data_IF_012652946071
#
_entry.id   IF_012652946071
#
_cell.length_a   1.000
_cell.length_b   1.000
_cell.length_c   1.000
_cell.angle_alpha   90.00
_cell.angle_beta   90.00
_cell.angle_gamma   90.00
#
_symmetry.space_group_name_H-M   'P 1'
#
loop_
_entity.id
_entity.type
_entity.pdbx_description
1 polymer ?
#
# COMPACT_ATOMS: atom_id res chain seq x y z
N UNK A 1 -8.97 -54.95 14.50
CA UNK A 1 -7.80 -55.16 14.94
C UNK A 1 -7.09 -54.55 14.45
N UNK A 2 -6.29 -53.65 14.04
CA UNK A 2 -5.43 -52.89 12.93
C UNK A 2 -5.39 -51.62 13.20
N UNK A 3 -5.21 -50.73 14.00
CA UNK A 3 -5.13 -48.94 13.94
C UNK A 3 -3.10 -48.70 13.97
N UNK A 4 -2.71 -48.03 12.72
CA UNK A 4 -1.43 -47.91 12.92
C UNK A 4 -1.18 -46.35 12.18
N UNK A 5 -0.73 -45.65 12.96
CA UNK A 5 -0.15 -43.98 12.12
C UNK A 5 -0.65 -43.14 11.75
N UNK A 6 -0.77 -42.43 12.86
CA UNK A 6 -0.89 -40.54 12.56
C UNK A 6 0.26 -40.05 11.59
N UNK A 7 -0.08 -39.18 10.89
CA UNK A 7 0.27 -38.24 10.54
C UNK A 7 -0.27 -36.94 10.00
N UNK A 8 -0.59 -35.90 11.19
CA UNK A 8 -0.76 -34.61 10.91
C UNK A 8 -2.15 -33.99 10.64
N UNK A 9 -2.78 -33.73 11.62
CA UNK A 9 -2.85 -32.25 12.11
C UNK A 9 -2.91 -31.35 10.90
N UNK A 10 -4.14 -30.54 10.70
CA UNK A 10 -4.23 -29.02 10.47
C UNK A 10 -3.75 -29.11 8.54
N UNK A 11 -4.87 -29.19 7.90
CA UNK A 11 -5.20 -28.88 6.68
C UNK A 11 -5.00 -27.37 6.75
N UNK A 12 -4.28 -26.93 7.07
CA UNK A 12 -4.24 -25.15 6.93
C UNK A 12 -4.19 -25.24 5.53
N UNK A 13 -5.30 -25.31 5.10
CA UNK A 13 -5.74 -24.59 3.42
C UNK A 13 -5.34 -22.92 3.83
N UNK A 14 -3.93 -22.37 3.43
CA UNK A 14 -3.69 -21.13 4.11
C UNK A 14 -4.69 -20.25 3.48
N UNK A 15 -4.95 -19.27 4.52
CA UNK A 15 -5.99 -18.55 4.31
C UNK A 15 -6.15 -17.58 3.51
N UNK A 16 -7.42 -17.97 2.47
CA UNK A 16 -7.45 -17.26 1.62
C UNK A 16 -8.20 -15.31 2.37
N UNK A 17 -7.46 -15.02 3.34
CA UNK A 17 -7.59 -13.80 4.16
C UNK A 17 -6.84 -12.57 3.99
N UNK A 18 -6.09 -12.94 3.88
CA UNK A 18 -4.71 -12.21 3.76
C UNK A 18 -4.55 -11.13 2.06
N UNK A 19 -5.52 -10.46 1.64
CA UNK A 19 -5.24 -9.43 0.32
C UNK A 19 -4.28 -10.48 -1.10
N UNK A 20 -3.92 -11.91 -0.90
CA UNK A 20 -3.60 -12.77 -1.83
C UNK A 20 -3.73 -13.11 -3.07
N UNK A 21 -3.96 -12.19 -4.08
CA UNK A 21 -4.81 -12.01 -5.16
C UNK A 21 -4.37 -13.48 -5.85
N UNK A 22 -3.08 -13.75 -6.00
CA UNK A 22 -2.35 -14.64 -6.47
C UNK A 22 -1.51 -15.69 -5.97
N UNK A 23 -2.63 -17.10 -6.17
CA UNK A 23 -1.50 -18.76 -5.78
C UNK A 23 0.16 -18.82 -6.68
N UNK A 24 0.68 -17.84 -7.00
CA UNK A 24 1.60 -17.80 -8.19
C UNK A 24 2.79 -17.65 -7.51
N UNK A 25 3.14 -17.42 -5.94
CA UNK A 25 3.81 -16.74 -4.98
C UNK A 25 4.37 -15.40 -5.77
N UNK A 26 3.64 -14.55 -5.72
CA UNK A 26 4.36 -12.89 -6.18
C UNK A 26 4.08 -12.56 -4.94
N UNK A 27 4.79 -11.54 -4.40
CA UNK A 27 4.40 -10.99 -3.02
C UNK A 27 3.99 -9.64 -3.57
N UNK A 28 4.52 -8.86 -4.98
CA UNK A 28 3.87 -7.31 -5.41
C UNK A 28 4.27 -7.32 -6.95
N UNK A 29 3.21 -6.70 -6.96
CA UNK A 29 3.00 -6.53 -8.74
C UNK A 29 3.41 -4.82 -8.59
N UNK A 30 4.57 -4.26 -9.34
CA UNK A 30 5.14 -3.59 -9.50
C UNK A 30 5.00 -2.62 -10.61
N UNK A 31 4.42 -1.56 -10.81
CA UNK A 31 3.93 -0.52 -12.32
C UNK A 31 4.79 0.06 -12.07
N UNK A 32 5.60 0.51 -13.19
CA UNK A 32 6.23 1.67 -13.68
C UNK A 32 5.97 3.06 -14.48
N UNK A 33 4.66 2.62 -14.47
CA UNK A 33 4.40 4.04 -15.84
C UNK A 33 3.97 3.36 -16.98
N UNK A 34 4.36 2.23 -17.42
CA UNK A 34 4.15 1.39 -18.67
C UNK A 34 4.20 -0.45 -18.85
N UNK A 35 4.71 -0.42 -17.71
CA UNK A 35 4.84 -2.00 -18.31
C UNK A 35 4.66 -2.37 -15.81
N UNK A 36 4.03 -4.14 -15.81
CA UNK A 36 3.92 -4.41 -14.56
C UNK A 36 5.12 -5.47 -14.33
N UNK A 37 6.16 -5.35 -13.57
CA UNK A 37 6.87 -7.03 -13.08
C UNK A 37 6.05 -7.40 -12.02
N UNK A 38 6.63 -8.89 -11.84
CA UNK A 38 6.13 -9.69 -10.41
C UNK A 38 7.17 -9.69 -9.98
N UNK A 39 7.78 -9.24 -8.11
CA UNK A 39 8.15 -9.89 -7.42
C UNK A 39 8.11 -10.58 -6.45
N UNK A 40 9.04 -11.47 -6.08
CA UNK A 40 8.28 -12.88 -5.50
C UNK A 40 9.04 -12.89 -3.92
N UNK A 41 9.99 -12.09 -3.63
CA UNK A 41 10.51 -11.97 -2.29
C UNK A 41 10.86 -10.45 -1.75
N UNK A 42 10.63 -10.75 -0.21
CA UNK A 42 10.63 -9.32 0.45
C UNK A 42 12.00 -8.56 -0.16
N UNK A 43 13.16 -9.22 -0.32
CA UNK A 43 14.51 -8.35 -0.62
C UNK A 43 14.10 -7.92 -2.01
N UNK A 44 13.58 -8.03 -2.96
CA UNK A 44 13.02 -7.73 -3.97
C UNK A 44 12.22 -6.38 -4.15
N UNK A 45 11.44 -6.48 -2.81
CA UNK A 45 10.30 -5.75 -2.93
C UNK A 45 10.91 -4.34 -2.00
N UNK A 46 11.87 -4.82 -0.71
CA UNK A 46 12.58 -3.80 -0.49
C UNK A 46 13.56 -3.09 -0.88
N UNK A 47 13.76 -3.44 -2.18
CA UNK A 47 14.69 -2.89 -2.65
C UNK A 47 14.60 -1.80 -4.25
N UNK A 48 13.24 -1.61 -3.96
CA UNK A 48 12.51 -0.79 -4.85
C UNK A 48 13.04 0.51 -4.29
N UNK A 49 13.56 1.86 -5.19
CA UNK A 49 14.30 3.06 -5.07
C UNK A 49 12.43 4.09 -3.89
N UNK A 50 11.45 3.44 -3.84
CA UNK A 50 10.32 4.46 -2.97
C UNK A 50 9.78 3.24 -1.58
N UNK A 51 10.71 2.14 -1.04
CA UNK A 51 9.98 1.42 -0.51
C UNK A 51 10.46 2.00 1.07
N UNK A 52 11.63 2.78 0.93
CA UNK A 52 12.01 3.15 2.29
C UNK A 52 11.30 4.68 2.37
N UNK A 53 10.09 5.19 2.06
CA UNK A 53 9.22 6.23 1.70
C UNK A 53 7.88 6.01 2.62
N UNK A 54 8.08 4.53 2.59
CA UNK A 54 6.72 4.05 2.93
C UNK A 54 6.57 4.60 4.54
N UNK A 55 5.25 4.91 4.57
CA UNK A 55 4.94 5.96 6.41
C UNK A 55 3.67 5.22 7.20
N UNK A 56 3.87 4.41 7.92
CA UNK A 56 2.67 4.11 9.22
C UNK A 56 2.34 4.93 9.83
N UNK A 57 2.15 6.33 9.98
CA UNK A 57 2.00 7.10 10.45
C UNK A 57 0.55 7.36 10.64
N UNK A 58 -0.25 8.03 11.64
CA UNK A 58 -1.73 7.87 11.63
C UNK A 58 -1.73 9.52 10.36
N UNK A 59 -2.99 8.95 9.41
CA UNK A 59 -3.47 9.96 8.91
C UNK A 59 -3.73 11.25 9.37
N UNK A 60 -4.18 11.68 10.35
CA UNK A 60 -4.63 12.69 11.55
C UNK A 60 -5.86 13.46 10.96
N UNK A 61 -7.15 12.22 10.23
CA UNK A 61 -8.13 13.08 9.65
C UNK A 61 -9.02 13.93 10.11
N UNK A 62 -10.22 14.49 10.57
CA UNK A 62 -10.57 15.44 11.19
C UNK A 62 -11.93 14.38 10.81
N UNK A 63 -12.92 14.99 11.48
CA UNK A 63 -14.30 14.77 11.64
C UNK A 63 -15.09 14.57 10.14
N UNK A 64 -14.49 15.56 9.06
CA UNK A 64 -14.89 15.72 7.85
C UNK A 64 -13.74 14.98 6.48
N UNK A 65 -13.26 14.48 7.14
CA UNK A 65 -12.08 13.86 6.64
C UNK A 65 -11.23 14.25 5.69
N UNK A 66 -11.04 15.52 5.79
CA UNK A 66 -9.60 16.48 5.44
C UNK A 66 -7.98 16.38 6.46
N UNK A 67 -7.11 16.44 6.07
CA UNK A 67 -5.57 16.42 7.10
C UNK A 67 -5.68 17.16 7.80
N UNK A 68 -5.19 17.20 8.90
CA UNK A 68 -4.86 18.04 10.20
C UNK A 68 -3.32 18.52 9.78
N UNK A 69 -3.27 19.79 10.35
CA UNK A 69 -1.92 20.99 9.89
C UNK A 69 -0.87 19.81 10.27
N UNK A 70 -0.80 19.12 11.47
CA UNK A 70 0.30 18.18 11.70
C UNK A 70 0.57 16.72 11.70
N UNK A 71 -0.42 16.57 10.11
CA UNK A 71 -0.12 14.85 9.49
C UNK A 71 1.19 14.68 8.89
N UNK A 72 1.50 13.73 8.91
CA UNK A 72 2.88 13.07 8.44
C UNK A 72 2.19 12.85 6.46
N UNK A 73 0.97 12.98 6.41
CA UNK A 73 0.88 12.72 4.82
C UNK A 73 0.78 14.01 4.14
N UNK A 74 0.93 15.21 4.65
CA UNK A 74 1.31 16.19 3.91
C UNK A 74 2.69 16.80 3.40
N UNK A 75 2.83 17.14 2.17
CA UNK A 75 3.87 16.73 1.16
C UNK A 75 4.61 15.63 0.66
N UNK A 76 4.02 14.36 1.61
CA UNK A 76 4.91 13.53 1.63
C UNK A 76 4.56 12.41 0.34
N UNK A 77 3.44 12.54 -0.27
CA UNK A 77 3.31 12.09 -1.60
C UNK A 77 3.94 11.97 -3.00
N UNK A 78 3.60 11.31 -3.86
CA UNK A 78 4.16 11.68 -5.36
C UNK A 78 3.45 11.91 -6.42
N UNK A 79 4.37 13.02 -7.39
CA UNK A 79 3.09 13.66 -8.05
C UNK A 79 2.86 12.48 -9.17
N UNK A 80 3.57 11.65 -9.51
CA UNK A 80 3.86 10.64 -10.80
C UNK A 80 2.31 9.90 -10.55
N UNK A 81 1.64 10.21 -11.66
CA UNK A 81 0.16 10.08 -11.90
C UNK A 81 -0.70 9.71 -10.54
N UNK A 82 -0.63 10.87 -9.99
CA UNK A 82 -1.60 12.07 -9.12
C UNK A 82 -2.61 12.53 -9.99
N UNK A 83 -3.75 12.63 -9.89
CA UNK A 83 -4.81 13.26 -10.54
C UNK A 83 -4.69 14.71 -10.35
N UNK A 84 -5.04 15.62 -11.64
CA UNK A 84 -5.06 16.99 -10.93
C UNK A 84 -5.60 17.72 -10.42
N UNK A 85 -6.41 17.02 -9.85
CA UNK A 85 -7.65 17.99 -8.45
C UNK A 85 -7.61 16.49 -7.30
N UNK A 86 -7.48 16.82 -6.06
CA UNK A 86 -8.04 16.49 -4.82
C UNK A 86 -9.35 15.92 -5.14
N UNK A 87 -10.37 15.38 -4.19
CA UNK A 87 -11.71 15.31 -3.56
C UNK A 87 -12.83 16.82 -3.48
N UNK A 88 -12.16 18.02 -3.22
CA UNK A 88 -12.77 19.13 -3.05
C UNK A 88 -12.51 19.42 -4.88
N UNK A 89 -12.36 18.93 -5.36
CA UNK A 89 -11.48 19.97 -6.77
C UNK A 89 -10.44 20.74 -6.98
N UNK A 90 -9.77 20.78 -5.36
CA UNK A 90 -8.23 21.46 -5.39
C UNK A 90 -7.84 20.95 -5.98
N UNK A 91 -6.43 22.32 -6.49
CA UNK A 91 -5.98 21.59 -7.44
C UNK A 91 -4.39 20.82 -6.34
N UNK A 92 -3.78 19.71 -7.15
CA UNK A 92 -2.75 19.15 -6.74
C UNK A 92 -1.23 19.86 -7.50
N UNK A 93 0.26 19.70 -6.42
CA UNK A 93 -0.10 19.76 -5.13
C UNK A 93 -0.85 21.38 -4.51
N UNK A 94 -1.37 21.48 -3.42
CA UNK A 94 -1.25 22.51 -2.20
C UNK A 94 0.19 22.34 -1.74
N UNK A 95 1.11 23.40 -1.64
CA UNK A 95 2.25 23.23 -0.71
C UNK A 95 3.42 23.33 -1.93
N UNK A 96 4.08 22.32 -0.79
CA UNK A 96 5.70 21.78 -1.77
C UNK A 96 5.92 20.80 -2.30
N UNK A 97 4.86 19.62 -2.09
CA UNK A 97 4.79 18.48 -2.97
C UNK A 97 2.71 17.84 -2.57
N UNK A 98 2.68 16.87 -2.87
CA UNK A 98 1.40 16.21 -3.20
C UNK A 98 1.26 15.73 -1.77
N UNK A 99 -0.03 15.45 -1.40
CA UNK A 99 -0.20 14.36 -0.33
C UNK A 99 -0.88 13.00 -0.34
N UNK A 100 -0.36 12.77 0.75
CA UNK A 100 -0.75 11.17 0.75
C UNK A 100 -2.53 11.17 1.11
N UNK A 101 -3.38 10.64 0.30
CA UNK A 101 -4.58 10.30 0.36
C UNK A 101 -5.94 11.08 -0.71
N UNK A 102 -6.67 11.37 -0.80
CA UNK A 102 -7.41 11.89 -1.20
C UNK A 102 -7.78 13.51 -1.52
N UNK A 103 -7.40 14.00 -0.01
CA UNK A 103 -7.79 15.08 -0.23
C UNK A 103 -5.71 16.14 0.12
N UNK A 104 -6.02 17.32 -0.73
CA UNK A 104 -4.58 18.23 0.24
C UNK A 104 -4.94 18.76 1.06
N UNK A 105 -4.24 19.23 1.86
CA UNK A 105 -3.88 19.98 3.26
C UNK A 105 -4.36 22.07 2.74
N UNK A 106 -5.68 22.19 3.50
CA UNK A 106 -5.46 23.48 2.90
C UNK A 106 -4.69 24.64 4.11
#
# INVERSE_FOLDING_TARGET
YGATGSTSMIHMRTFLAENDLTDDGVLYRHWDGGSTSLLATIGEVNALSFASNNIDDDPELDGSFHLSNASACIDAGTDFEAPDLDLDNQPRPQGQGVDIGADEAG
#
